data_IF_349352514203
#
_entry.id   IF_349352514203
#
_cell.length_a   1.000
_cell.length_b   1.000
_cell.length_c   1.000
_cell.angle_alpha   90.00
_cell.angle_beta   90.00
_cell.angle_gamma   90.00
#
_symmetry.space_group_name_H-M   'P 1'
#
loop_
_entity.id
_entity.type
_entity.pdbx_description
1 polymer ?
#
# COMPACT_ATOMS: atom_id res chain seq x y z
N UNK A 1 19.68 0.73 18.74
CA UNK A 1 19.00 0.94 17.87
C UNK A 1 19.09 0.27 16.24
N UNK A 2 18.10 -0.28 15.48
CA UNK A 2 18.92 -0.84 14.36
C UNK A 2 18.31 -0.05 13.61
N UNK A 3 19.46 -0.43 12.37
CA UNK A 3 19.58 0.42 11.47
C UNK A 3 19.05 -0.15 10.02
N UNK A 4 17.87 -0.19 9.57
CA UNK A 4 17.64 -0.75 8.44
C UNK A 4 17.54 0.12 7.69
N UNK A 5 18.33 -0.62 6.27
CA UNK A 5 19.26 0.16 5.41
C UNK A 5 18.02 0.08 4.20
N UNK A 6 17.11 -0.60 4.37
CA UNK A 6 16.23 -0.90 2.92
C UNK A 6 15.25 0.51 2.75
N UNK A 7 14.38 0.61 2.05
CA UNK A 7 13.56 2.03 1.63
C UNK A 7 12.52 0.88 2.08
N UNK A 8 11.80 1.44 3.10
CA UNK A 8 10.52 1.51 3.71
C UNK A 8 9.25 1.07 2.31
N UNK A 9 8.59 -0.26 3.09
CA UNK A 9 7.49 -0.40 2.44
C UNK A 9 6.46 0.34 2.10
N UNK A 10 6.29 1.06 2.97
CA UNK A 10 5.21 2.31 2.66
C UNK A 10 6.07 3.88 2.52
N UNK A 11 6.99 3.97 1.38
CA UNK A 11 7.75 4.50 0.71
C UNK A 11 6.55 5.31 -0.37
N UNK A 12 5.73 4.77 -1.08
CA UNK A 12 4.92 5.01 -2.11
C UNK A 12 3.68 6.16 -1.27
N UNK A 13 3.46 5.80 0.09
CA UNK A 13 2.04 6.86 0.61
C UNK A 13 3.39 8.24 0.60
N UNK A 14 4.95 7.96 1.07
CA UNK A 14 4.87 9.48 0.77
C UNK A 14 5.12 9.76 -0.47
N UNK A 15 5.83 9.39 -1.55
CA UNK A 15 5.73 9.55 -3.03
C UNK A 15 4.03 10.53 -3.16
N UNK A 16 3.13 9.61 -2.58
CA UNK A 16 1.92 9.84 -3.43
C UNK A 16 1.23 11.23 -2.43
N UNK A 17 1.99 11.27 -1.61
CA UNK A 17 1.74 12.73 -0.46
C UNK A 17 2.75 13.51 -0.98
N UNK A 18 3.76 13.59 -2.04
CA UNK A 18 4.12 15.06 -2.60
C UNK A 18 5.68 14.72 -2.43
N UNK A 19 6.48 13.71 -1.28
CA UNK A 19 7.80 13.62 -0.97
C UNK A 19 8.49 12.72 -1.73
N UNK A 20 9.39 13.64 -2.46
CA UNK A 20 10.15 13.05 -3.45
C UNK A 20 11.65 12.51 -2.54
N UNK A 21 11.11 10.78 -2.27
CA UNK A 21 12.18 10.57 -1.30
C UNK A 21 13.44 9.77 -2.40
N UNK A 22 13.22 9.75 -3.61
CA UNK A 22 14.42 9.27 -4.39
C UNK A 22 15.50 10.80 -5.06
N UNK A 23 15.22 11.95 -4.69
CA UNK A 23 15.68 13.59 -4.52
C UNK A 23 16.15 13.93 -3.16
N UNK A 24 15.37 13.41 -2.20
CA UNK A 24 16.11 13.66 -1.05
C UNK A 24 16.98 12.56 -0.75
N UNK A 25 17.56 11.45 -0.97
CA UNK A 25 18.24 10.35 -0.39
C UNK A 25 20.14 10.79 -1.72
N UNK A 26 19.16 11.32 -2.66
CA UNK A 26 20.27 12.15 -4.02
C UNK A 26 21.09 13.10 -3.58
N UNK A 27 20.42 14.46 -2.99
CA UNK A 27 20.85 15.44 -2.91
C UNK A 27 21.50 14.94 -1.45
N UNK A 28 21.37 14.47 -0.39
CA UNK A 28 21.85 14.16 0.54
C UNK A 28 23.40 13.42 0.47
N UNK A 29 23.28 12.65 -0.34
CA UNK A 29 25.02 11.65 -0.64
C UNK A 29 25.46 13.02 -1.81
N UNK A 30 24.86 13.74 -2.60
CA UNK A 30 25.27 14.83 -2.49
C UNK A 30 26.02 16.16 -2.07
N UNK A 31 25.54 15.98 -0.53
CA UNK A 31 25.22 17.09 -0.05
C UNK A 31 24.75 18.75 -0.59
N UNK A 32 23.54 18.02 -1.31
CA UNK A 32 23.13 19.65 -2.06
C UNK A 32 22.29 20.04 -0.88
N UNK A 33 21.79 21.24 -0.84
CA UNK A 33 20.76 21.97 -0.21
C UNK A 33 19.09 20.92 -0.41
N UNK A 34 18.19 20.56 0.96
CA UNK A 34 17.58 20.21 1.03
C UNK A 34 16.62 20.67 0.44
N UNK A 35 15.54 20.53 -0.21
CA UNK A 35 13.93 21.21 -0.61
C UNK A 35 13.33 21.03 0.86
N UNK A 36 12.99 22.14 1.06
CA UNK A 36 11.56 21.91 2.12
C UNK A 36 10.23 21.51 1.12
N UNK A 37 9.74 19.90 1.45
CA UNK A 37 8.41 19.44 0.91
C UNK A 37 7.32 19.56 2.28
N UNK A 38 5.97 20.21 0.98
CA UNK A 38 4.31 20.28 2.03
C UNK A 38 4.00 18.80 1.38
N UNK A 39 3.96 18.21 2.12
CA UNK A 39 3.38 16.81 2.05
C UNK A 39 1.45 17.07 1.88
N UNK A 40 0.56 16.25 1.25
CA UNK A 40 -0.61 15.91 1.62
C UNK A 40 -0.74 15.32 2.79
N UNK A 41 -1.67 15.83 3.50
CA UNK A 41 -2.66 14.89 4.93
C UNK A 41 -3.26 13.94 4.46
N UNK A 42 -4.24 13.05 4.92
CA UNK A 42 -5.03 11.83 5.02
C UNK A 42 -4.79 11.40 3.67
N UNK A 43 -3.58 11.43 2.99
CA UNK A 43 -2.70 9.61 2.03
C UNK A 43 -3.26 8.93 2.58
N UNK A 44 -4.08 7.59 1.86
CA UNK A 44 -3.89 6.29 2.46
C UNK A 44 -3.32 5.11 1.59
N UNK A 45 -2.42 4.16 1.55
CA UNK A 45 -2.27 3.28 0.74
C UNK A 45 -2.46 2.06 0.97
N UNK A 46 -3.08 1.47 0.27
CA UNK A 46 -4.15 -0.11 0.68
C UNK A 46 -3.21 -1.28 -0.71
N UNK A 47 -3.81 -2.13 -0.49
CA UNK A 47 -3.23 -3.49 -1.52
C UNK A 47 -4.71 -4.03 -1.58
N UNK A 48 -4.97 -3.69 -2.75
CA UNK A 48 -6.37 -4.18 -3.43
C UNK A 48 -6.47 -5.43 -3.84
N UNK A 49 -5.68 -6.33 -3.50
CA UNK A 49 -5.51 -7.73 -3.67
C UNK A 49 -6.35 -8.43 -2.33
N UNK A 50 -5.37 -7.65 -1.24
CA UNK A 50 -5.87 -8.07 0.05
C UNK A 50 -7.34 -8.09 0.78
N UNK A 51 -7.16 -6.28 -0.09
CA UNK A 51 -8.62 -5.92 0.51
C UNK A 51 -9.59 -6.67 -0.12
N UNK A 52 -9.83 -7.20 -1.08
CA UNK A 52 -10.92 -8.07 -1.87
C UNK A 52 -10.85 -9.20 -1.25
N UNK A 53 -9.72 -10.29 -1.00
CA UNK A 53 -9.86 -10.67 -0.19
C UNK A 53 -10.33 -11.19 1.40
N UNK A 54 -10.25 -10.21 1.70
CA UNK A 54 -11.06 -9.63 3.67
C UNK A 54 -11.97 -9.54 3.19
N UNK A 55 -12.76 -8.56 2.48
CA UNK A 55 -14.22 -8.57 1.83
C UNK A 55 -14.93 -9.91 1.53
N UNK A 56 -14.21 -10.40 1.22
CA UNK A 56 -14.88 -12.00 0.35
C UNK A 56 -15.11 -12.72 1.35
N UNK A 57 -14.23 -12.89 2.42
CA UNK A 57 -14.24 -14.11 4.04
C UNK A 57 -14.41 -13.55 4.73
N UNK A 58 -14.56 -11.93 5.47
CA UNK A 58 -14.81 -11.51 6.34
C UNK A 58 -16.57 -11.39 6.90
N UNK A 59 -16.74 -12.35 8.22
CA UNK A 59 -18.45 -12.11 8.11
C UNK A 59 -18.87 -10.86 9.01
N UNK A 60 -17.75 -9.75 9.42
CA UNK A 60 -18.01 -9.10 9.57
C UNK A 60 -18.00 -7.25 8.56
N UNK A 61 -17.56 -7.50 7.21
CA UNK A 61 -17.34 -6.83 6.22
C UNK A 61 -18.30 -5.52 6.18
N UNK A 62 -19.56 -6.15 6.57
CA UNK A 62 -20.56 -4.59 6.30
C UNK A 62 -20.61 -3.71 8.03
N UNK A 63 -19.73 -4.39 9.21
CA UNK A 63 -20.03 -4.01 10.66
C UNK A 63 -18.61 -3.09 10.57
N UNK A 64 -17.85 -3.17 9.95
CA UNK A 64 -16.36 -2.10 10.81
C UNK A 64 -16.96 -0.95 10.11
N UNK A 65 -16.00 -0.46 11.28
CA UNK A 65 -15.85 0.90 11.24
C UNK A 65 -14.21 1.37 11.87
N UNK A 66 -14.04 2.47 10.46
CA UNK A 66 -14.64 3.06 9.22
C UNK A 66 -15.11 1.35 8.22
N UNK A 67 -16.28 2.07 7.66
CA UNK A 67 -16.72 1.13 6.62
C UNK A 67 -16.05 0.84 5.44
N UNK A 68 -15.87 -0.36 5.01
CA UNK A 68 -14.86 -0.68 3.66
C UNK A 68 -15.37 0.22 2.63
N UNK A 69 -16.58 0.53 2.62
CA UNK A 69 -17.00 1.53 1.27
C UNK A 69 -15.95 2.91 1.38
N UNK A 70 -16.11 3.85 2.74
CA UNK A 70 -15.82 4.38 2.81
C UNK A 70 -13.81 4.96 2.26
N UNK A 71 -13.22 3.64 2.42
CA UNK A 71 -12.18 3.63 1.45
C UNK A 71 -12.03 3.37 0.00
N UNK A 72 -12.85 4.03 -0.75
CA UNK A 72 -13.31 4.01 -2.34
C UNK A 72 -12.77 5.60 -2.23
N UNK A 73 -12.27 6.24 -1.70
CA UNK A 73 -11.84 7.92 -2.30
C UNK A 73 -10.89 8.63 -2.88
N UNK A 74 -10.75 9.58 -3.11
CA UNK A 74 -10.08 10.16 -3.85
C UNK A 74 -8.38 9.96 -3.32
N UNK A 75 -8.00 10.14 -2.32
CA UNK A 75 -7.17 9.96 -1.27
C UNK A 75 -6.33 8.44 -1.07
N UNK A 76 -7.15 7.72 -1.72
CA UNK A 76 -6.89 6.63 -1.58
C UNK A 76 -5.69 5.59 -2.70
N UNK A 77 -4.37 4.93 -2.54
CA UNK A 77 -3.46 4.54 -3.37
C UNK A 77 -3.12 3.02 -3.19
N UNK A 78 -3.53 2.08 -4.29
CA UNK A 78 -2.89 0.78 -4.44
C UNK A 78 -1.56 0.92 -4.29
N UNK A 79 -0.88 -0.36 -3.32
CA UNK A 79 0.20 -0.61 -3.67
C UNK A 79 0.62 -1.50 -4.52
N UNK A 80 -0.53 -2.42 -5.22
CA UNK A 80 -0.07 -3.16 -6.45
C UNK A 80 -1.01 -3.00 -7.45
N UNK A 81 -1.01 -1.98 -7.74
CA UNK A 81 -1.57 -1.29 -9.00
C UNK A 81 -0.98 0.39 -9.10
N UNK A 82 -0.06 0.37 -9.60
CA UNK A 82 0.78 1.40 -10.07
C UNK A 82 0.77 1.97 -11.29
N UNK A 83 0.06 1.04 -12.30
CA UNK A 83 -0.93 2.11 -13.13
C UNK A 83 -1.95 1.10 -14.01
N UNK A 84 -2.88 1.86 -14.54
CA UNK A 84 -3.61 0.95 -14.90
C UNK A 84 -3.17 0.31 -16.70
N UNK A 85 -2.17 0.92 -17.36
CA UNK A 85 -1.61 0.83 -18.50
C UNK A 85 -0.74 -0.82 -18.32
N UNK A 86 -0.41 -1.10 -16.56
CA UNK A 86 0.25 -2.37 -16.73
C UNK A 86 -0.52 -2.92 -15.67
N UNK A 87 -1.58 -3.76 -15.56
CA UNK A 87 -2.93 -4.04 -14.89
C UNK A 87 -2.06 -5.96 -14.68
N UNK A 88 -1.16 -6.24 -15.53
CA UNK A 88 -0.67 -8.00 -15.15
C UNK A 88 0.16 -8.41 -13.88
N UNK A 89 0.91 -7.34 -13.57
CA UNK A 89 1.27 -7.45 -12.02
C UNK A 89 0.02 -7.71 -10.82
N UNK A 90 -0.71 -6.79 -11.35
CA UNK A 90 -1.89 -7.07 -9.82
C UNK A 90 -2.82 -8.08 -10.36
N UNK A 91 -2.75 -8.53 -11.26
CA UNK A 91 -4.14 -9.90 -11.50
C UNK A 91 -2.72 -11.09 -11.45
N UNK A 92 -1.94 -11.04 -11.71
CA UNK A 92 -1.21 -12.33 -11.38
C UNK A 92 -0.71 -12.01 -9.62
N UNK A 93 -0.71 -11.53 -9.02
CA UNK A 93 -0.27 -10.48 -7.46
C UNK A 93 -1.54 -11.33 -6.51
N UNK A 94 -2.82 -10.59 -7.48
CA UNK A 94 -4.61 -11.17 -7.07
C UNK A 94 -4.26 -12.80 -6.90
N UNK A 95 -4.09 -13.33 -8.13
CA UNK A 95 -4.01 -15.21 -8.05
C UNK A 95 -3.52 -15.37 -7.12
N UNK A 96 -1.76 -15.07 -7.50
CA UNK A 96 -1.22 -15.71 -6.32
C UNK A 96 -1.75 -15.64 -4.36
N UNK A 97 -1.86 -14.99 -4.21
CA UNK A 97 -2.57 -14.14 -3.31
C UNK A 97 -4.15 -15.40 -2.52
N UNK A 98 -4.64 -15.59 -3.58
CA UNK A 98 -6.21 -16.14 -3.54
C UNK A 98 -5.87 -17.91 -3.47
N UNK A 99 -4.68 -18.12 -4.73
CA UNK A 99 -4.28 -19.93 -3.97
C UNK A 99 -3.46 -19.92 -2.78
N UNK A 100 -3.24 -18.98 -2.02
CA UNK A 100 -2.50 -18.96 -0.99
C UNK A 100 -3.31 -19.31 -0.14
N UNK A 101 -4.47 -18.00 0.09
CA UNK A 101 -5.34 -18.46 1.28
C UNK A 101 -6.25 -19.52 1.07
N UNK A 102 -5.90 -20.07 -0.26
CA UNK A 102 -7.38 -21.42 -0.43
C UNK A 102 -6.44 -22.60 -0.24
N UNK A 103 -4.95 -22.20 0.44
CA UNK A 103 -3.57 -23.40 0.48
C UNK A 103 -3.66 -23.59 2.18
N UNK A 104 -4.61 -23.15 3.09
CA UNK A 104 -5.17 -23.06 4.49
C UNK A 104 -3.90 -22.61 5.66
N UNK A 105 -2.71 -21.91 4.77
CA UNK A 105 -1.65 -21.76 5.77
C UNK A 105 -1.46 -20.28 6.17
N UNK A 106 -2.30 -19.76 5.36
CA UNK A 106 -2.82 -17.69 5.44
C UNK A 106 -3.77 -17.50 5.78
N UNK A 107 -5.02 -18.32 6.46
CA UNK A 107 -6.27 -17.98 6.81
C UNK A 107 -6.21 -17.35 8.21
N UNK A 108 -5.43 -17.86 9.20
CA UNK A 108 -4.88 -17.02 10.40
C UNK A 108 -4.70 -15.60 10.19
N UNK A 109 -4.02 -15.12 9.56
CA UNK A 109 -3.36 -13.74 8.98
C UNK A 109 -4.35 -12.89 8.57
N UNK A 110 -5.58 -13.53 7.63
CA UNK A 110 -6.53 -12.50 7.51
C UNK A 110 -7.66 -12.10 8.56
N UNK A 111 -7.67 -13.43 9.66
CA UNK A 111 -8.41 -12.90 11.05
C UNK A 111 -8.46 -12.21 11.71
N UNK A 112 -7.29 -11.61 12.11
CA UNK A 112 -6.64 -10.44 12.69
C UNK A 112 -6.88 -9.53 11.91
#
# INVERSE_FOLDING_TARGET
MELNPRVPACVKTAVEAGVNWGEIIVNGYLQKTQKTYIYKENEYLRHLGFEILWFLKSPNRFKTRPCWFDFLGKNIHYQDMSDISDIKPFIMGTLRNVKRVLMHSEKKRIER
#
